data_IF_121738409174
#
_entry.id   IF_121738409174
#
_cell.length_a   1.000
_cell.length_b   1.000
_cell.length_c   1.000
_cell.angle_alpha   90.00
_cell.angle_beta   90.00
_cell.angle_gamma   90.00
#
_symmetry.space_group_name_H-M   'P 1'
#
loop_
_entity.id
_entity.type
_entity.pdbx_description
1 polymer ?
#
# COMPACT_ATOMS: atom_id res chain seq x y z
N UNK A 1 20.71 10.35 24.52
CA UNK A 1 19.37 10.28 24.13
C UNK A 1 18.10 11.49 25.04
N UNK A 2 19.32 12.73 25.70
CA UNK A 2 18.50 13.51 26.13
C UNK A 2 18.03 14.09 25.19
N UNK A 3 18.01 14.37 24.34
CA UNK A 3 17.79 15.54 22.77
C UNK A 3 16.72 14.92 22.31
N UNK A 4 15.89 13.79 22.25
CA UNK A 4 15.23 13.53 21.65
C UNK A 4 13.95 14.26 21.87
N UNK A 5 13.11 15.37 21.29
CA UNK A 5 12.09 15.99 21.26
C UNK A 5 10.53 15.77 20.78
N UNK A 6 9.57 16.57 20.56
CA UNK A 6 8.63 15.77 20.14
C UNK A 6 8.33 16.05 18.67
N UNK A 7 9.33 17.32 18.09
CA UNK A 7 10.09 17.54 16.72
C UNK A 7 11.38 16.87 16.19
N UNK A 8 10.92 16.38 15.33
CA UNK A 8 12.28 15.78 14.98
C UNK A 8 12.96 16.91 14.34
N UNK A 9 14.25 16.90 15.13
CA UNK A 9 15.93 17.93 14.73
C UNK A 9 16.68 17.62 13.38
N UNK A 10 17.40 18.39 12.95
CA UNK A 10 18.19 18.11 12.04
C UNK A 10 19.42 16.99 12.63
N UNK A 11 20.08 17.35 13.52
CA UNK A 11 20.90 16.81 14.49
C UNK A 11 20.51 15.69 14.60
N UNK A 12 19.48 15.36 15.09
CA UNK A 12 19.13 13.91 14.97
C UNK A 12 19.24 13.07 13.64
N UNK A 13 18.95 13.61 12.64
CA UNK A 13 19.03 12.98 11.32
C UNK A 13 20.39 12.82 11.35
N UNK A 14 21.43 13.79 11.30
CA UNK A 14 22.85 13.43 11.07
C UNK A 14 23.25 12.54 11.84
N UNK A 15 23.02 11.68 13.09
CA UNK A 15 23.20 11.23 14.56
C UNK A 15 22.61 9.97 13.79
N UNK A 16 21.19 9.59 13.26
CA UNK A 16 21.06 8.27 12.99
C UNK A 16 21.66 7.46 11.44
N UNK A 17 21.93 8.66 10.78
CA UNK A 17 22.60 8.71 9.29
C UNK A 17 23.82 7.96 9.50
N UNK A 18 25.44 8.79 10.26
CA UNK A 18 26.37 8.28 11.29
C UNK A 18 26.21 6.90 11.41
N UNK A 19 25.08 6.69 12.31
CA UNK A 19 25.53 5.56 12.87
C UNK A 19 24.70 4.20 11.79
N UNK A 20 24.40 4.38 10.91
CA UNK A 20 23.81 3.69 9.75
C UNK A 20 25.18 3.54 9.06
N UNK A 21 25.66 4.50 8.30
CA UNK A 21 26.74 3.99 7.42
C UNK A 21 27.82 3.36 8.54
N UNK A 22 27.85 3.31 9.74
CA UNK A 22 28.62 2.28 10.96
C UNK A 22 28.29 1.33 10.68
N UNK A 23 27.06 0.97 10.79
CA UNK A 23 25.88 -0.42 10.71
C UNK A 23 26.36 -0.79 9.58
N UNK A 24 26.58 -0.32 7.96
CA UNK A 24 26.06 -0.78 7.08
C UNK A 24 27.32 -1.42 6.54
N UNK A 25 28.82 -0.54 7.19
CA UNK A 25 29.85 -0.63 6.43
C UNK A 25 30.44 -2.08 7.09
N UNK A 26 29.58 -2.36 8.62
CA UNK A 26 29.73 -3.32 9.17
C UNK A 26 29.56 -4.48 8.84
N UNK A 27 28.99 -5.08 7.73
CA UNK A 27 27.83 -5.99 7.25
C UNK A 27 27.88 -5.98 5.47
N UNK A 28 27.65 -6.79 5.33
CA UNK A 28 27.94 -7.12 3.75
C UNK A 28 26.49 -6.54 3.17
N UNK A 29 25.57 -6.74 3.68
CA UNK A 29 24.38 -6.67 2.92
C UNK A 29 23.44 -6.40 4.01
N UNK A 30 22.46 -4.77 3.90
CA UNK A 30 21.89 -3.88 4.79
C UNK A 30 20.56 -3.80 4.27
N UNK A 31 19.42 -3.78 5.14
CA UNK A 31 17.81 -3.48 4.72
C UNK A 31 17.71 -2.57 5.76
N UNK A 32 17.37 -1.03 4.99
CA UNK A 32 16.55 -0.35 5.62
C UNK A 32 15.17 -0.18 5.85
N UNK A 33 14.44 -0.38 6.52
CA UNK A 33 12.98 -0.15 6.52
C UNK A 33 12.34 1.12 7.02
N UNK A 34 11.75 2.01 6.34
CA UNK A 34 11.29 3.48 6.49
C UNK A 34 9.75 3.08 6.70
N UNK A 35 8.93 3.83 7.14
CA UNK A 35 7.64 3.82 7.26
C UNK A 35 6.66 4.74 5.84
N UNK A 36 7.24 5.76 5.05
CA UNK A 36 6.92 6.40 4.00
C UNK A 36 7.59 6.09 2.83
N UNK A 37 7.17 5.99 1.50
CA UNK A 37 8.02 6.07 0.39
C UNK A 37 8.41 7.43 0.09
N UNK A 38 8.15 8.88 0.89
CA UNK A 38 9.48 9.78 1.04
C UNK A 38 10.52 9.51 2.02
N UNK A 39 10.03 9.12 2.64
CA UNK A 39 11.19 8.53 3.72
C UNK A 39 12.70 7.51 3.78
N UNK A 40 11.79 6.48 2.13
CA UNK A 40 12.89 5.55 0.87
C UNK A 40 13.57 6.83 0.60
N UNK A 41 13.25 7.96 -0.26
CA UNK A 41 14.19 8.27 -1.28
C UNK A 41 14.87 9.34 -0.50
N UNK A 42 14.79 10.06 0.45
CA UNK A 42 15.51 10.86 1.56
C UNK A 42 16.60 10.06 2.01
N UNK A 43 16.65 9.02 2.65
CA UNK A 43 16.97 8.51 3.18
C UNK A 43 17.94 7.79 2.25
N UNK A 44 17.62 7.06 1.39
CA UNK A 44 18.31 6.44 0.51
C UNK A 44 19.71 7.21 -0.25
N UNK A 45 18.96 9.01 -0.81
CA UNK A 45 19.83 9.90 -0.98
C UNK A 45 21.07 10.21 -0.49
N UNK A 46 20.69 10.51 1.25
CA UNK A 46 21.69 10.75 2.57
C UNK A 46 22.63 9.53 2.33
N UNK A 47 22.13 8.47 2.03
CA UNK A 47 22.69 7.14 2.04
C UNK A 47 23.97 6.93 1.01
N UNK A 48 23.76 7.17 -0.04
CA UNK A 48 24.46 7.38 -1.28
C UNK A 48 25.16 8.57 -1.21
N UNK A 49 25.30 9.96 -0.53
CA UNK A 49 26.03 10.65 -0.20
C UNK A 49 27.07 10.74 0.37
N UNK A 50 27.13 9.42 1.22
CA UNK A 50 27.96 9.31 2.63
C UNK A 50 28.84 7.79 1.57
N UNK A 51 28.29 7.23 1.28
CA UNK A 51 28.59 5.52 0.89
C UNK A 51 29.05 5.24 -0.45
N UNK A 52 28.51 6.41 -1.42
CA UNK A 52 28.59 6.72 -3.06
C UNK A 52 28.01 6.10 -3.80
N UNK A 53 27.89 6.77 -4.92
CA UNK A 53 27.10 6.45 -5.96
C UNK A 53 27.15 4.89 -6.15
N UNK A 54 25.51 4.06 -6.84
CA UNK A 54 26.48 2.61 -6.81
C UNK A 54 26.37 1.49 -5.52
N UNK A 55 25.85 2.09 -3.98
CA UNK A 55 26.17 1.03 -3.18
C UNK A 55 24.62 1.09 -2.60
N UNK A 56 23.75 1.81 -3.20
CA UNK A 56 22.65 2.08 -2.08
C UNK A 56 21.73 2.22 -3.02
N UNK A 57 20.29 1.27 -2.74
CA UNK A 57 19.19 1.33 -3.64
C UNK A 57 17.89 1.72 -2.96
N UNK A 58 17.03 2.15 -3.28
CA UNK A 58 15.46 2.47 -3.22
C UNK A 58 14.88 1.75 -3.27
N UNK A 59 13.67 1.22 -2.57
CA UNK A 59 12.33 0.35 -2.99
C UNK A 59 10.65 0.51 -2.06
N UNK A 60 10.38 0.31 -3.17
CA UNK A 60 8.64 1.20 -2.52
C UNK A 60 7.70 1.03 -3.90
N UNK A 61 6.86 1.35 -4.09
CA UNK A 61 5.89 0.22 -4.28
C UNK A 61 5.45 1.48 -5.28
N UNK A 62 5.79 2.39 -5.59
CA UNK A 62 5.68 4.03 -6.97
C UNK A 62 6.62 3.78 -7.59
N UNK A 63 7.94 2.60 -7.06
CA UNK A 63 8.61 2.43 -8.73
C UNK A 63 8.03 1.21 -9.31
N UNK A 64 8.95 1.57 -11.09
CA UNK A 64 8.32 0.54 -11.55
C UNK A 64 8.50 -1.04 -11.62
N UNK A 65 8.18 -1.85 -11.96
CA UNK A 65 8.10 -3.55 -11.21
C UNK A 65 9.68 -3.62 -12.00
N UNK A 66 10.40 -3.24 -13.06
CA UNK A 66 11.73 -3.22 -13.75
C UNK A 66 12.67 -2.77 -12.74
N UNK A 67 12.49 -1.35 -12.44
CA UNK A 67 13.43 -0.55 -11.39
C UNK A 67 13.04 -1.41 -10.17
N UNK A 68 12.01 -2.41 -9.28
CA UNK A 68 11.93 -2.34 -8.42
C UNK A 68 13.16 -3.68 -8.79
N UNK A 69 13.16 -4.73 -9.67
CA UNK A 69 13.41 -6.14 -9.87
C UNK A 69 14.95 -5.86 -9.88
N UNK A 70 15.59 -4.79 -10.76
CA UNK A 70 16.93 -4.26 -10.39
C UNK A 70 17.29 -4.18 -9.37
N UNK A 71 17.02 -3.59 -8.47
CA UNK A 71 17.31 -3.31 -7.47
C UNK A 71 17.33 -4.41 -6.35
N UNK A 72 16.38 -5.73 -6.51
CA UNK A 72 16.34 -6.43 -6.20
C UNK A 72 18.02 -7.78 -6.26
N UNK A 73 18.29 -7.60 -7.90
CA UNK A 73 18.73 -8.46 -8.04
C UNK A 73 19.98 -7.86 -7.46
N UNK A 74 20.65 -6.36 -7.82
CA UNK A 74 21.61 -5.60 -7.33
C UNK A 74 21.83 -6.12 -6.05
N UNK A 75 20.93 -6.00 -4.88
CA UNK A 75 20.94 -6.47 -3.92
C UNK A 75 21.44 -8.26 -3.39
N UNK A 76 20.90 -8.96 -4.06
CA UNK A 76 21.11 -10.30 -4.41
C UNK A 76 22.89 -10.32 -4.54
N UNK A 77 23.29 -9.34 -5.37
CA UNK A 77 24.93 -9.98 -6.20
C UNK A 77 25.71 -9.11 -5.58
N UNK A 78 25.00 -8.51 -4.48
CA UNK A 78 26.18 -7.85 -3.45
C UNK A 78 26.74 -6.32 -4.21
N UNK A 79 26.10 -6.05 -5.18
CA UNK A 79 26.59 -4.69 -5.84
C UNK A 79 26.07 -3.74 -4.78
N UNK A 80 24.77 -3.67 -4.62
CA UNK A 80 24.34 -3.23 -3.48
C UNK A 80 24.71 -3.17 -1.92
N UNK A 81 25.07 -2.20 -1.16
CA UNK A 81 25.81 -2.93 0.65
C UNK A 81 24.35 -2.66 1.33
N UNK A 82 23.33 -1.78 0.76
CA UNK A 82 21.85 -1.41 1.31
C UNK A 82 21.24 -0.86 0.52
N UNK A 83 20.00 -1.59 1.09
CA UNK A 83 18.47 -1.21 0.57
C UNK A 83 17.64 -0.54 1.04
N UNK A 84 16.97 0.57 0.87
CA UNK A 84 15.97 1.02 1.49
C UNK A 84 14.83 1.01 1.26
N UNK A 85 13.63 0.47 2.20
CA UNK A 85 12.28 0.23 1.48
C UNK A 85 11.23 0.54 2.57
N UNK A 86 10.32 0.87 1.87
CA UNK A 86 9.14 0.67 2.71
C UNK A 86 8.55 -1.07 2.74
N UNK A 87 7.17 -1.39 3.45
CA UNK A 87 6.65 -2.81 3.08
C UNK A 87 7.18 -3.72 1.98
N UNK A 88 7.12 -3.25 0.97
CA UNK A 88 7.58 -3.74 -0.17
C UNK A 88 8.78 -4.73 -0.38
N UNK A 89 9.26 -4.70 0.25
CA UNK A 89 10.42 -5.97 0.67
C UNK A 89 10.37 -6.80 1.96
N UNK A 90 9.09 -6.59 2.65
CA UNK A 90 8.70 -7.34 3.82
C UNK A 90 8.16 -8.60 3.75
N UNK A 91 7.58 -8.96 2.91
CA UNK A 91 6.96 -10.63 2.31
C UNK A 91 7.56 -10.90 1.02
N UNK A 92 7.56 -12.22 1.48
CA UNK A 92 7.80 -13.60 0.00
C UNK A 92 8.54 -13.13 -0.84
N UNK A 93 9.62 -11.90 -0.78
CA UNK A 93 10.67 -11.46 -2.00
C UNK A 93 11.82 -12.42 -1.69
N UNK A 94 12.41 -13.23 -2.61
CA UNK A 94 13.58 -13.78 -1.78
C UNK A 94 14.45 -12.66 -2.65
N UNK A 95 15.00 -11.69 -1.66
CA UNK A 95 15.94 -11.14 -2.03
C UNK A 95 17.78 -11.46 -1.19
N UNK A 96 17.36 -12.65 -1.61
CA UNK A 96 18.97 -13.07 -1.13
C UNK A 96 19.76 -12.74 0.46
N UNK A 97 20.80 -12.85 0.77
CA UNK A 97 21.52 -12.89 2.04
C UNK A 97 21.51 -11.28 2.68
N UNK A 98 21.38 -11.09 3.61
CA UNK A 98 20.83 -9.88 4.40
C UNK A 98 21.31 -10.08 5.86
N UNK A 99 22.24 -9.54 6.18
CA UNK A 99 23.22 -9.36 7.86
C UNK A 99 22.20 -8.75 8.86
N UNK A 100 22.09 -7.57 8.53
CA UNK A 100 21.18 -6.97 9.32
C UNK A 100 20.47 -6.10 8.82
N UNK A 101 19.03 -5.79 9.74
CA UNK A 101 18.08 -4.72 9.20
C UNK A 101 17.81 -3.69 9.83
N UNK A 102 18.05 -2.49 9.39
CA UNK A 102 17.63 -1.45 10.31
C UNK A 102 16.38 -0.69 9.99
N UNK A 103 15.41 -0.71 10.93
CA UNK A 103 14.33 0.17 10.94
C UNK A 103 14.49 1.43 11.55
N UNK A 104 14.03 3.04 10.60
CA UNK A 104 13.65 4.16 11.35
C UNK A 104 12.59 4.63 11.73
N UNK A 105 11.96 4.82 12.43
CA UNK A 105 11.00 5.20 13.42
C UNK A 105 10.42 4.02 14.26
N UNK A 106 8.98 3.99 14.18
CA UNK A 106 8.80 3.05 14.92
C UNK A 106 7.86 2.24 14.07
N UNK A 107 7.71 0.50 14.14
CA UNK A 107 6.93 -0.46 13.26
C UNK A 107 5.63 0.02 13.58
N UNK A 108 4.96 -0.45 12.49
CA UNK A 108 3.48 -0.41 12.41
C UNK A 108 2.27 -1.09 13.66
N UNK A 109 3.29 -2.37 13.67
CA UNK A 109 3.10 -4.25 14.11
C UNK A 109 4.44 -4.56 14.86
N UNK A 110 3.91 -5.18 15.65
CA UNK A 110 4.76 -6.44 16.40
C UNK A 110 5.08 -7.43 14.80
N UNK A 111 3.81 -7.94 14.38
CA UNK A 111 3.89 -8.73 13.66
C UNK A 111 5.11 -8.13 12.44
N UNK A 112 4.92 -6.78 12.26
CA UNK A 112 5.20 -5.75 10.87
C UNK A 112 6.97 -6.09 11.32
N UNK A 113 7.62 -5.74 12.57
CA UNK A 113 8.53 -5.82 13.05
C UNK A 113 9.66 -7.24 13.13
N UNK A 114 8.71 -8.25 13.28
CA UNK A 114 9.04 -9.24 13.26
C UNK A 114 9.38 -9.79 11.74
N UNK A 115 8.53 -9.99 11.07
CA UNK A 115 9.12 -10.01 9.59
C UNK A 115 9.61 -8.99 8.90
N UNK A 116 10.02 -7.97 9.04
CA UNK A 116 10.98 -6.73 8.81
C UNK A 116 12.26 -7.70 9.31
N UNK A 117 12.42 -7.49 10.57
CA UNK A 117 13.76 -8.08 11.11
C UNK A 117 14.01 -9.50 10.85
N UNK A 118 12.94 -10.31 10.45
CA UNK A 118 13.12 -11.97 9.84
C UNK A 118 14.24 -11.78 8.92
N UNK A 119 14.12 -10.69 8.03
CA UNK A 119 15.02 -10.65 6.26
C UNK A 119 15.87 -10.63 6.63
N UNK A 120 16.68 -10.45 8.35
CA UNK A 120 18.27 -11.27 7.91
C UNK A 120 18.41 -12.40 8.75
N UNK A 121 19.21 -13.58 8.45
CA UNK A 121 19.63 -14.42 8.91
C UNK A 121 18.85 -15.20 8.61
N UNK A 122 18.59 -15.30 6.87
CA UNK A 122 17.70 -16.54 6.70
C UNK A 122 18.19 -17.72 6.14
N UNK A 123 18.99 -18.01 6.77
CA UNK A 123 20.12 -19.60 6.68
C UNK A 123 20.01 -20.49 7.96
N UNK A 124 19.61 -21.65 7.82
CA UNK A 124 19.84 -22.79 9.27
C UNK A 124 20.81 -22.12 10.02
N UNK A 125 20.24 -21.69 11.13
CA UNK A 125 21.02 -21.91 12.71
C UNK A 125 21.06 -20.31 12.93
N UNK A 126 20.76 -19.27 11.93
CA UNK A 126 20.89 -18.03 12.15
C UNK A 126 20.34 -17.07 13.13
N UNK A 127 20.59 -16.10 13.36
CA UNK A 127 19.64 -15.47 14.49
C UNK A 127 19.76 -14.13 14.15
N UNK A 128 18.25 -13.89 13.46
CA UNK A 128 17.93 -12.29 13.28
C UNK A 128 18.53 -10.89 13.64
N UNK A 129 18.86 -10.22 13.13
CA UNK A 129 19.78 -9.31 13.26
C UNK A 129 18.26 -7.94 13.12
N UNK A 130 17.92 -6.99 13.98
CA UNK A 130 17.49 -5.88 13.82
C UNK A 130 17.45 -4.50 14.95
N UNK A 131 17.57 -3.74 14.35
CA UNK A 131 18.54 -2.28 15.16
C UNK A 131 17.17 -1.43 14.59
N UNK A 132 16.72 -0.66 15.40
CA UNK A 132 15.48 0.21 16.02
C UNK A 132 16.22 1.91 16.04
N UNK A 133 16.01 2.36 14.98
CA UNK A 133 16.55 4.00 15.07
C UNK A 133 15.00 4.92 15.56
N UNK A 134 14.83 5.25 16.64
CA UNK A 134 14.02 6.06 17.30
C UNK A 134 14.22 7.24 16.57
N UNK A 135 13.01 8.08 16.43
CA UNK A 135 13.37 9.52 15.51
C UNK A 135 12.66 10.69 16.51
N UNK A 136 11.64 10.35 17.23
CA UNK A 136 11.32 11.11 19.10
C UNK A 136 10.96 10.72 19.67
N UNK A 137 10.59 11.04 21.04
CA UNK A 137 10.47 10.31 21.97
C UNK A 137 9.39 9.22 21.91
N UNK A 138 7.91 9.24 21.06
CA UNK A 138 7.24 8.78 21.52
C UNK A 138 7.81 7.16 20.93
N UNK A 139 8.44 7.16 19.27
CA UNK A 139 9.17 6.50 18.55
C UNK A 139 9.89 5.77 19.60
N UNK A 140 10.79 6.34 20.74
CA UNK A 140 11.81 5.32 21.60
C UNK A 140 10.80 4.48 22.52
N UNK A 141 9.85 5.26 23.06
CA UNK A 141 8.63 4.63 24.04
C UNK A 141 8.27 3.15 23.14
N UNK A 142 7.75 3.63 21.91
CA UNK A 142 6.89 2.34 21.34
C UNK A 142 7.86 1.38 20.67
N UNK A 143 9.78 1.97 20.43
CA UNK A 143 10.28 0.74 20.26
C UNK A 143 10.87 -0.02 21.76
N UNK A 144 10.51 0.40 22.80
CA UNK A 144 11.23 -0.35 23.74
C UNK A 144 10.09 -1.16 24.02
N UNK A 145 8.33 -0.59 24.06
CA UNK A 145 7.70 -1.42 24.60
C UNK A 145 7.49 -2.52 23.66
N UNK A 146 7.29 -2.22 21.94
CA UNK A 146 7.63 -3.87 21.08
C UNK A 146 8.91 -4.49 21.42
N UNK A 147 10.05 -4.31 21.72
CA UNK A 147 11.46 -5.20 21.98
C UNK A 147 10.67 -5.92 23.21
N UNK A 148 10.25 -5.44 24.04
CA UNK A 148 9.72 -6.13 25.74
C UNK A 148 8.61 -7.19 24.87
N UNK A 149 7.56 -6.76 24.35
CA UNK A 149 6.60 -7.54 24.02
C UNK A 149 7.23 -8.76 22.97
N UNK A 150 7.50 -8.39 22.02
CA UNK A 150 8.43 -9.58 21.12
C UNK A 150 9.15 -10.56 22.19
N UNK A 151 10.04 -10.10 23.26
CA UNK A 151 10.96 -11.02 24.38
C UNK A 151 9.91 -11.69 25.03
N UNK A 152 8.65 -11.50 25.71
CA UNK A 152 7.25 -12.01 25.78
C UNK A 152 6.67 -12.92 25.23
N UNK A 153 6.95 -13.08 23.47
CA UNK A 153 6.08 -13.67 22.79
C UNK A 153 4.65 -12.98 22.55
N UNK A 154 4.50 -12.17 22.99
CA UNK A 154 3.34 -11.20 22.43
C UNK A 154 3.27 -11.10 20.83
N UNK A 155 1.93 -10.95 20.57
CA UNK A 155 1.71 -10.44 18.79
C UNK A 155 0.38 -9.44 18.90
N UNK A 156 0.47 -8.41 18.13
CA UNK A 156 -0.99 -8.08 17.66
C UNK A 156 -2.09 -8.56 17.68
N UNK A 157 -2.72 -8.81 17.94
CA UNK A 157 -4.78 -9.23 18.16
C UNK A 157 -4.69 -9.04 16.42
N UNK A 158 -5.14 -9.86 16.18
CA UNK A 158 -5.74 -9.86 14.56
C UNK A 158 -7.15 -9.12 15.14
N UNK A 159 -7.63 -7.82 14.89
CA UNK A 159 -8.72 -7.29 14.70
C UNK A 159 -9.58 -7.10 13.62
N UNK A 160 -10.22 -8.67 12.98
CA UNK A 160 -11.36 -8.26 11.97
C UNK A 160 -12.78 -6.71 12.29
N UNK A 161 -12.71 -6.59 11.14
CA UNK A 161 -13.37 -5.39 11.18
C UNK A 161 -15.12 -6.19 11.02
N UNK A 162 -15.78 -5.66 11.66
CA UNK A 162 -17.30 -6.18 11.58
C UNK A 162 -17.87 -5.48 11.05
N UNK A 163 -18.73 -5.93 9.99
CA UNK A 163 -19.84 -5.38 9.03
C UNK A 163 -19.39 -4.29 8.07
N UNK A 164 -17.80 -3.99 7.59
CA UNK A 164 -17.79 -3.18 7.00
C UNK A 164 -18.71 -2.72 5.43
N UNK A 165 -19.58 -1.80 5.46
CA UNK A 165 -20.47 -1.61 4.65
C UNK A 165 -20.37 -1.07 3.23
N UNK A 166 -19.36 -0.82 3.27
CA UNK A 166 -18.99 -0.23 1.98
C UNK A 166 -18.08 -1.07 1.37
N UNK A 167 -17.35 -2.05 2.10
CA UNK A 167 -16.44 -3.42 1.54
C UNK A 167 -17.98 -4.15 0.76
N UNK A 168 -19.14 -4.51 1.84
CA UNK A 168 -20.19 -5.23 1.08
C UNK A 168 -20.76 -4.62 0.05
N UNK A 169 -21.14 -3.62 0.01
CA UNK A 169 -21.90 -2.65 -1.15
C UNK A 169 -20.86 -3.12 -2.36
N UNK A 170 -19.61 -2.72 -2.77
CA UNK A 170 -18.54 -3.28 -3.50
C UNK A 170 -18.53 -4.70 -3.94
N UNK A 171 -18.71 -5.67 -2.79
CA UNK A 171 -18.78 -7.00 -3.01
C UNK A 171 -20.07 -7.08 -3.64
N UNK A 172 -21.00 -6.44 -3.31
CA UNK A 172 -22.45 -7.26 -3.62
C UNK A 172 -22.54 -6.47 -5.28
N UNK A 173 -22.20 -5.57 -5.64
CA UNK A 173 -22.36 -4.93 -7.00
C UNK A 173 -21.09 -6.10 -7.89
N UNK A 174 -19.76 -6.33 -7.71
CA UNK A 174 -18.80 -7.39 -7.89
C UNK A 174 -19.62 -8.20 -8.03
N UNK A 175 -20.12 -9.24 -7.20
CA UNK A 175 -20.83 -10.43 -7.10
C UNK A 175 -22.05 -10.81 -8.34
N UNK A 176 -22.72 -9.55 -8.27
CA UNK A 176 -24.08 -9.53 -9.80
C UNK A 176 -23.26 -9.46 -11.01
N UNK A 177 -22.31 -8.38 -10.90
CA UNK A 177 -21.62 -8.36 -12.14
C UNK A 177 -20.96 -9.56 -13.10
N UNK A 178 -20.41 -11.15 -11.63
CA UNK A 178 -19.65 -11.86 -12.14
C UNK A 178 -20.84 -12.96 -12.36
N UNK A 179 -22.15 -12.85 -11.96
CA UNK A 179 -23.17 -14.04 -12.03
C UNK A 179 -23.63 -14.09 -13.20
N UNK A 180 -23.83 -12.95 -13.95
CA UNK A 180 -24.53 -12.39 -15.24
C UNK A 180 -23.03 -12.71 -16.50
N UNK A 181 -22.13 -13.09 -16.22
CA UNK A 181 -21.19 -12.86 -17.17
C UNK A 181 -21.06 -14.31 -16.89
N UNK A 182 -21.20 -15.07 -16.13
CA UNK A 182 -20.97 -16.72 -15.87
C UNK A 182 -22.16 -16.82 -16.58
N UNK A 183 -23.64 -16.46 -16.58
CA UNK A 183 -24.83 -17.16 -17.27
C UNK A 183 -24.59 -16.68 -18.75
N UNK A 184 -23.93 -15.70 -18.72
CA UNK A 184 -23.99 -15.41 -20.39
C UNK A 184 -22.90 -16.60 -21.67
N UNK A 185 -22.07 -16.93 -20.33
CA UNK A 185 -20.93 -18.30 -21.31
C UNK A 185 -21.56 -19.58 -21.31
N UNK A 186 -22.53 -19.67 -20.69
CA UNK A 186 -23.36 -21.37 -20.59
C UNK A 186 -24.27 -21.56 -21.20
N UNK A 187 -24.75 -20.22 -22.56
CA UNK A 187 -25.31 -20.68 -23.51
C UNK A 187 -25.00 -21.16 -24.79
N UNK A 188 -24.89 -22.61 -25.21
CA UNK A 188 -24.29 -23.05 -26.28
C UNK A 188 -24.02 -22.43 -27.48
N UNK A 189 -23.21 -21.74 -28.16
CA UNK A 189 -23.61 -20.53 -29.14
C UNK A 189 -23.66 -21.53 -30.36
N UNK A 190 -24.70 -22.00 -30.78
CA UNK A 190 -25.08 -23.26 -31.80
C UNK A 190 -26.67 -22.44 -31.97
N UNK A 191 -26.47 -21.76 -32.43
CA UNK A 191 -27.91 -21.48 -33.13
C UNK A 191 -28.03 -20.46 -34.58
N UNK A 192 -27.98 -20.69 -35.82
CA UNK A 192 -27.91 -19.81 -36.77
C UNK A 192 -28.42 -18.91 -37.01
N UNK A 193 -28.62 -18.21 -38.06
CA UNK A 193 -29.51 -16.80 -37.82
C UNK A 193 -31.20 -16.94 -37.86
N UNK A 194 -31.63 -16.82 -36.35
CA UNK A 194 -33.32 -16.83 -36.40
C UNK A 194 -33.75 -15.49 -36.15
N UNK A 195 -34.63 -15.17 -37.04
CA UNK A 195 -35.48 -14.08 -37.30
C UNK A 195 -36.04 -13.45 -36.20
N UNK A 196 -35.71 -11.87 -36.40
CA UNK A 196 -36.45 -11.24 -34.95
C UNK A 196 -37.70 -11.60 -34.63
N UNK A 197 -37.74 -12.27 -32.97
CA UNK A 197 -38.52 -12.91 -32.53
C UNK A 197 -38.30 -11.87 -31.09
N UNK A 198 -39.37 -10.99 -30.38
CA UNK A 198 -39.32 -11.07 -28.97
C UNK A 198 -38.12 -11.58 -28.17
N UNK A 199 -37.33 -11.39 -28.02
CA UNK A 199 -36.25 -11.63 -26.78
C UNK A 199 -37.33 -11.26 -25.23
N UNK A 200 -37.84 -12.60 -25.08
CA UNK A 200 -37.91 -12.37 -23.29
C UNK A 200 -36.43 -11.87 -22.92
N UNK A 201 -36.32 -10.60 -22.38
CA UNK A 201 -35.38 -10.62 -21.58
C UNK A 201 -35.56 -11.44 -19.85
N UNK A 202 -35.05 -12.59 -20.24
CA UNK A 202 -35.73 -13.56 -18.99
C UNK A 202 -34.06 -14.17 -18.45
N UNK A 203 -33.59 -13.98 -17.03
CA UNK A 203 -32.60 -14.43 -16.57
C UNK A 203 -31.50 -14.61 -16.35
N UNK A 204 -30.75 -13.73 -16.40
CA UNK A 204 -29.51 -13.38 -15.79
C UNK A 204 -30.06 -12.80 -15.24
N UNK A 205 -29.49 -13.03 -13.97
CA UNK A 205 -29.46 -12.35 -12.21
C UNK A 205 -29.15 -13.08 -11.15
N UNK A 206 -28.70 -12.72 -9.75
CA UNK A 206 -28.73 -13.55 -8.84
C UNK A 206 -30.10 -13.57 -7.63
N UNK A 207 -30.34 -14.55 -7.21
CA UNK A 207 -31.68 -14.72 -6.19
C UNK A 207 -31.00 -13.23 -5.23
N UNK A 208 -31.74 -12.28 -4.62
CA UNK A 208 -31.51 -11.84 -3.37
C UNK A 208 -31.23 -12.45 -2.23
N UNK A 209 -32.30 -13.45 -1.67
CA UNK A 209 -32.12 -14.83 -1.18
C UNK A 209 -30.74 -15.52 -1.31
N UNK A 210 -30.43 -16.14 -2.00
CA UNK A 210 -29.66 -16.52 -2.30
C UNK A 210 -28.07 -15.94 -2.01
N UNK A 211 -27.71 -14.70 -2.63
CA UNK A 211 -26.99 -13.70 -2.19
C UNK A 211 -26.64 -13.45 -0.74
N UNK A 212 -28.06 -13.13 0.14
CA UNK A 212 -28.29 -12.76 1.60
C UNK A 212 -27.34 -14.24 2.29
N UNK A 213 -27.60 -14.84 1.93
CA UNK A 213 -27.01 -16.34 2.53
C UNK A 213 -25.56 -16.38 2.11
N UNK A 214 -25.01 -15.93 0.82
CA UNK A 214 -23.76 -16.09 0.43
C UNK A 214 -22.81 -14.76 0.93
N UNK A 215 -23.53 -14.02 2.08
CA UNK A 215 -23.15 -12.69 2.68
C UNK A 215 -23.07 -12.89 4.12
N UNK A 216 -23.98 -13.62 4.17
CA UNK A 216 -23.86 -14.47 6.38
C UNK A 216 -22.78 -15.72 6.29
N UNK A 217 -22.35 -15.89 4.91
CA UNK A 217 -21.59 -17.05 5.14
C UNK A 217 -20.23 -16.78 5.59
N UNK A 218 -20.10 -15.25 5.65
CA UNK A 218 -18.66 -14.74 5.52
C UNK A 218 -18.55 -13.99 7.01
N UNK A 219 -17.11 -14.30 7.80
CA UNK A 219 -16.88 -14.25 9.34
C UNK A 219 -17.36 -12.74 9.72
N UNK A 220 -17.41 -11.45 8.79
CA UNK A 220 -17.73 -10.06 8.91
C UNK A 220 -19.04 -10.18 8.99
N UNK A 221 -20.02 -10.37 8.56
CA UNK A 221 -21.34 -10.64 8.02
C UNK A 221 -21.85 -11.54 8.46
N UNK A 222 -21.80 -12.62 9.90
CA UNK A 222 -22.53 -13.07 10.44
C UNK A 222 -23.52 -12.27 11.02
N UNK A 223 -23.26 -11.31 12.05
CA UNK A 223 -24.11 -10.55 12.78
C UNK A 223 -24.97 -9.63 12.25
N UNK A 224 -24.82 -9.87 10.55
CA UNK A 224 -25.69 -8.52 9.93
C UNK A 224 -26.95 -8.54 9.84
N UNK A 225 -27.66 -7.72 10.03
CA UNK A 225 -29.11 -7.37 10.44
C UNK A 225 -29.67 -7.52 8.44
N UNK A 226 -30.96 -7.80 8.75
CA UNK A 226 -31.60 -7.75 7.28
C UNK A 226 -32.05 -6.58 6.91
N UNK A 227 -32.43 -5.74 7.98
CA UNK A 227 -32.28 -4.27 7.61
C UNK A 227 -30.87 -3.26 7.48
N UNK A 228 -29.90 -3.86 7.84
CA UNK A 228 -28.70 -3.04 7.20
C UNK A 228 -28.63 -3.59 5.65
N UNK A 229 -28.80 -4.73 5.59
CA UNK A 229 -28.49 -5.50 4.11
C UNK A 229 -29.66 -4.95 2.66
N UNK A 230 -31.09 -4.78 3.33
CA UNK A 230 -31.84 -4.01 2.86
C UNK A 230 -31.66 -2.33 2.63
N UNK A 231 -31.71 -1.60 3.08
CA UNK A 231 -30.94 -0.16 3.36
C UNK A 231 -30.02 -0.33 2.58
N UNK A 232 -28.56 -1.24 2.25
CA UNK A 232 -28.17 -1.43 1.91
C UNK A 232 -28.05 -1.59 0.10
N UNK A 233 -28.94 -2.91 -0.19
CA UNK A 233 -29.68 -2.92 -2.00
C UNK A 233 -30.47 -1.94 -2.15
N UNK A 234 -31.20 -0.86 -0.91
CA UNK A 234 -31.73 0.01 -1.67
C UNK A 234 -31.43 1.02 -2.13
N UNK A 235 -29.62 1.29 -1.53
CA UNK A 235 -29.27 2.39 -2.10
C UNK A 235 -28.00 2.42 -3.12
N UNK A 236 -27.81 0.89 -3.81
CA UNK A 236 -27.24 -0.09 -4.93
C UNK A 236 -28.37 0.25 -5.55
N UNK A 237 -29.71 -0.08 -5.65
CA UNK A 237 -30.42 -0.01 -6.47
C UNK A 237 -31.25 1.51 -6.96
N UNK A 238 -31.32 2.25 -6.19
CA UNK A 238 -32.07 3.63 -5.91
C UNK A 238 -30.88 4.73 -6.62
N UNK A 239 -29.27 5.01 -5.95
CA UNK A 239 -28.56 5.66 -5.99
C UNK A 239 -28.52 6.13 -4.92
N UNK A 240 -28.17 7.32 -4.44
CA UNK A 240 -27.44 8.23 -3.71
C UNK A 240 -27.88 9.83 -4.31
N UNK A 241 -28.58 10.39 -3.87
CA UNK A 241 -29.08 11.91 -4.16
C UNK A 241 -27.49 12.64 -2.60
N UNK A 242 -26.67 13.71 -3.19
CA UNK A 242 -26.02 14.43 -2.12
C UNK A 242 -26.40 15.40 -2.63
N UNK A 243 -26.22 16.39 -2.09
CA UNK A 243 -26.24 18.08 -2.52
C UNK A 243 -25.90 18.68 -3.39
N UNK A 244 -24.30 17.41 -4.06
CA UNK A 244 -23.49 18.16 -5.31
C UNK A 244 -23.36 17.20 -6.24
N UNK A 245 -24.01 16.18 -6.73
CA UNK A 245 -24.52 14.83 -7.89
C UNK A 245 -25.33 14.12 -7.26
N UNK A 246 -25.90 13.53 -8.43
CA UNK A 246 -27.34 12.51 -8.21
C UNK A 246 -25.84 10.72 -8.90
N UNK A 247 -25.46 10.36 -7.98
CA UNK A 247 -25.08 9.30 -8.06
C UNK A 247 -25.64 7.96 -8.86
N UNK A 248 -25.45 7.86 -9.90
CA UNK A 248 -26.49 6.39 -10.70
C UNK A 248 -26.41 4.77 -9.97
N UNK A 249 -27.80 4.41 -9.82
CA UNK A 249 -27.83 3.21 -9.08
C UNK A 249 -26.85 2.05 -10.06
N UNK A 250 -26.49 1.63 -9.65
CA UNK A 250 -25.71 0.36 -10.03
C UNK A 250 -26.15 -1.22 -10.42
N UNK A 251 -27.05 -1.61 -9.69
CA UNK A 251 -28.26 -2.67 -9.53
C UNK A 251 -29.32 -2.04 -9.99
N UNK A 252 -30.30 -3.00 -10.81
CA UNK A 252 -31.56 -3.04 -10.71
C UNK A 252 -32.32 -4.34 -9.78
N UNK A 253 -33.55 -3.47 -8.79
CA UNK A 253 -33.32 -4.81 -8.00
C UNK A 253 -35.07 -5.02 -8.65
N UNK A 254 -35.52 -6.35 -9.29
CA UNK A 254 -36.74 -6.68 -9.12
C UNK A 254 -37.55 -7.35 -7.76
N UNK A 255 -38.40 -6.48 -7.10
CA UNK A 255 -38.84 -6.82 -5.97
C UNK A 255 -40.01 -7.67 -5.88
N UNK A 256 -40.67 -7.59 -7.46
CA UNK A 256 -41.61 -8.69 -7.23
C UNK A 256 -40.86 -10.20 -7.61
N UNK A 257 -39.99 -10.31 -8.11
CA UNK A 257 -39.30 -11.43 -7.97
C UNK A 257 -38.01 -11.92 -7.43
N UNK A 258 -37.71 -11.02 -6.57
CA UNK A 258 -36.57 -10.58 -5.89
C UNK A 258 -35.34 -11.00 -6.43
N UNK A 259 -34.65 -10.66 -7.43
CA UNK A 259 -33.92 -11.16 -8.52
C UNK A 259 -33.46 -9.51 -9.04
N UNK A 260 -31.73 -9.49 -8.16
CA UNK A 260 -30.98 -8.66 -8.70
C UNK A 260 -29.88 -9.05 -9.62
N UNK A 261 -30.14 -7.64 -10.37
CA UNK A 261 -29.19 -7.69 -11.87
C UNK A 261 -28.48 -6.45 -12.28
N UNK A 262 -27.50 -6.30 -13.00
CA UNK A 262 -26.46 -5.85 -13.07
C UNK A 262 -26.88 -4.23 -14.02
N UNK A 263 -26.75 -3.24 -13.90
CA UNK A 263 -27.12 -1.41 -14.33
C UNK A 263 -25.82 -1.44 -15.35
N UNK A 264 -26.17 -1.05 -16.43
CA UNK A 264 -25.32 -0.73 -17.77
C UNK A 264 -24.06 0.33 -17.20
N UNK A 265 -22.83 0.02 -17.34
CA UNK A 265 -21.50 0.07 -15.96
C UNK A 265 -21.27 0.20 -15.19
N UNK A 266 -22.13 -0.77 -14.79
CA UNK A 266 -21.66 -1.44 -13.38
C UNK A 266 -20.71 -2.24 -13.20
N UNK A 267 -19.86 -3.14 -14.45
CA UNK A 267 -19.17 -4.18 -14.39
C UNK A 267 -17.71 -3.46 -14.40
N UNK A 268 -17.76 -2.10 -15.08
CA UNK A 268 -16.74 -1.38 -15.30
C UNK A 268 -16.24 -0.74 -13.77
N UNK A 269 -17.23 -0.09 -13.03
CA UNK A 269 -17.30 0.51 -11.59
C UNK A 269 -16.73 -0.94 -10.56
N UNK A 270 -17.39 -2.39 -10.75
CA UNK A 270 -16.75 -3.57 -10.07
C UNK A 270 -15.32 -3.86 -10.55
N UNK A 271 -14.70 -3.59 -11.79
CA UNK A 271 -13.35 -4.00 -12.51
C UNK A 271 -12.53 -2.68 -11.50
N UNK A 272 -12.84 -1.67 -11.82
CA UNK A 272 -12.09 -0.06 -11.48
C UNK A 272 -12.05 -0.12 -9.88
N UNK A 273 -12.84 -0.08 -8.99
CA UNK A 273 -12.71 0.12 -7.83
C UNK A 273 -12.87 -1.00 -7.27
N UNK A 274 -11.29 -1.58 -7.32
CA UNK A 274 -10.88 -2.96 -6.48
C UNK A 274 -10.71 -2.55 -4.54
N UNK A 275 -11.56 -1.69 -4.11
CA UNK A 275 -11.42 -1.79 -2.67
C UNK A 275 -12.30 -0.11 -2.03
N UNK A 276 -12.25 -0.09 -1.50
CA UNK A 276 -12.61 1.08 -0.60
C UNK A 276 -11.17 2.30 -0.36
N UNK A 277 -10.64 2.29 -1.37
CA UNK A 277 -9.64 3.23 -1.61
C UNK A 277 -9.72 4.64 -2.34
N UNK A 278 -9.52 5.77 -1.56
CA UNK A 278 -9.99 7.44 -1.75
C UNK A 278 -9.01 7.34 -3.14
N UNK A 279 -10.03 8.05 -4.31
CA UNK A 279 -9.30 8.51 -5.49
C UNK A 279 -8.64 9.42 -5.37
N UNK A 280 -7.11 9.00 -4.76
CA UNK A 280 -5.85 9.81 -5.31
C UNK A 280 -5.67 9.56 -6.60
N UNK A 281 -5.90 9.86 -7.89
CA UNK A 281 -4.96 10.15 -8.91
C UNK A 281 -3.42 9.69 -8.58
N UNK A 282 -2.66 8.83 -9.14
CA UNK A 282 -1.44 8.35 -9.65
C UNK A 282 -1.12 8.77 -11.03
N UNK A 283 0.05 9.95 -10.88
CA UNK A 283 0.67 10.38 -12.18
C UNK A 283 1.56 9.33 -12.54
N UNK A 284 1.48 8.92 -13.77
CA UNK A 284 2.63 7.76 -14.40
C UNK A 284 4.28 8.94 -15.01
N UNK A 285 5.31 8.47 -14.37
CA UNK A 285 6.20 9.36 -14.58
C UNK A 285 7.35 8.49 -15.30
N UNK A 286 7.35 9.13 -16.56
CA UNK A 286 7.80 8.69 -18.16
C UNK A 286 9.01 9.04 -18.19
N UNK A 287 10.08 8.80 -18.52
CA UNK A 287 11.25 9.32 -18.81
C UNK A 287 11.57 9.44 -20.72
N UNK A 288 11.39 10.61 -21.06
CA UNK A 288 12.28 10.89 -22.67
C UNK A 288 13.62 11.26 -22.83
N UNK A 289 13.88 10.94 -23.85
CA UNK A 289 12.61 10.38 -24.78
C UNK A 289 12.94 9.01 -25.54
N UNK A 290 12.99 8.37 -24.01
CA UNK A 290 12.98 6.32 -24.03
C UNK A 290 11.69 6.00 -24.11
N UNK A 291 10.53 6.56 -23.35
CA UNK A 291 9.17 6.67 -22.76
C UNK A 291 8.92 5.69 -22.18
N UNK A 292 10.55 5.00 -20.95
CA UNK A 292 10.44 3.97 -20.62
C UNK A 292 9.96 4.55 -19.13
N UNK A 293 8.54 3.82 -18.87
CA UNK A 293 7.82 4.11 -17.04
C UNK A 293 9.09 4.11 -16.13
N UNK A 294 9.02 4.74 -15.08
CA UNK A 294 10.31 5.30 -14.13
C UNK A 294 8.94 4.53 -12.85
N UNK A 295 7.93 5.50 -12.58
CA UNK A 295 7.08 5.03 -11.41
C UNK A 295 5.87 5.91 -11.47
N UNK A 296 5.46 6.14 -10.33
CA UNK A 296 4.05 7.13 -9.87
C UNK A 296 4.76 8.15 -8.66
N UNK A 297 4.21 9.05 -9.21
CA UNK A 297 3.56 10.41 -8.32
C UNK A 297 2.18 10.62 -7.60
N UNK A 298 2.39 11.16 -6.66
CA UNK A 298 0.58 11.58 -6.42
C UNK A 298 0.37 12.76 -7.49
N UNK A 299 -0.93 12.69 -7.31
CA UNK A 299 -1.54 13.88 -8.28
C UNK A 299 -1.44 15.03 -7.78
N UNK A 300 -1.50 14.92 -6.73
CA UNK A 300 -0.67 16.61 -6.24
C UNK A 300 0.44 17.43 -6.45
N UNK A 301 1.16 16.30 -5.87
CA UNK A 301 2.83 16.54 -6.38
C UNK A 301 2.91 16.77 -7.96
N UNK A 302 2.08 15.93 -8.45
CA UNK A 302 1.98 16.58 -9.95
C UNK A 302 1.74 17.57 -10.69
N UNK A 303 0.03 18.19 -9.94
CA UNK A 303 -0.57 19.41 -10.57
C UNK A 303 0.22 20.71 -9.79
N UNK A 304 1.23 20.26 -8.62
CA UNK A 304 1.65 21.46 -7.99
C UNK A 304 3.34 22.08 -8.52
N UNK A 305 3.74 20.65 -9.19
CA UNK A 305 5.36 20.65 -9.65
C UNK A 305 4.83 21.61 -11.44
N UNK A 306 5.85 22.09 -11.53
CA UNK A 306 6.21 23.03 -13.01
C UNK A 306 7.53 22.26 -14.04
N UNK A 307 7.53 22.65 -15.08
CA UNK A 307 8.22 22.23 -15.68
C UNK A 307 9.76 22.86 -15.28
N UNK A 308 10.85 22.40 -15.22
CA UNK A 308 11.93 22.87 -15.32
C UNK A 308 12.47 22.21 -13.52
N UNK A 309 11.18 21.86 -12.91
CA UNK A 309 11.48 21.66 -11.11
C UNK A 309 12.02 19.98 -11.27
N UNK A 310 13.30 19.84 -9.98
CA UNK A 310 13.92 18.71 -9.98
C UNK A 310 13.34 18.18 -8.74
N UNK A 311 12.97 16.91 -9.13
CA UNK A 311 12.64 15.71 -7.80
C UNK A 311 13.24 14.15 -7.92
N UNK A 312 12.96 13.61 -6.99
CA UNK A 312 13.87 12.29 -6.42
C UNK A 312 12.69 11.46 -6.78
N UNK A 313 13.14 10.34 -7.49
CA UNK A 313 12.16 8.62 -7.57
C UNK A 313 13.54 8.09 -7.99
N UNK A 314 13.19 6.94 -7.02
CA UNK A 314 14.16 5.27 -7.35
C UNK A 314 15.54 5.69 -7.32
N UNK A 315 15.87 7.03 -6.25
CA UNK A 315 17.47 7.11 -5.94
C UNK A 315 17.87 7.94 -7.09
N UNK A 316 16.81 8.65 -8.04
CA UNK A 316 17.75 9.18 -8.80
C UNK A 316 17.13 10.34 -8.94
N UNK A 317 18.12 11.87 -9.74
CA UNK A 317 17.27 12.79 -9.77
C UNK A 317 16.68 13.20 -11.29
N UNK A 318 15.68 13.57 -11.47
CA UNK A 318 14.63 13.21 -12.61
C UNK A 318 14.21 15.02 -12.88
N UNK A 319 14.50 15.89 -13.61
CA UNK A 319 13.90 17.03 -14.24
C UNK A 319 12.39 16.81 -14.85
N UNK A 320 11.43 17.61 -14.38
CA UNK A 320 10.37 17.76 -15.41
C UNK A 320 10.12 18.28 -16.49
N UNK A 321 10.00 18.07 -17.97
CA UNK A 321 9.74 18.62 -19.04
C UNK A 321 8.07 18.98 -19.00
N UNK A 322 7.51 18.34 -18.76
CA UNK A 322 5.84 18.63 -19.25
C UNK A 322 4.62 17.32 -18.05
N UNK A 323 4.03 18.43 -17.53
CA UNK A 323 2.86 17.59 -16.93
C UNK A 323 1.52 17.42 -17.50
N UNK A 324 1.13 16.36 -17.91
CA UNK A 324 -0.30 16.64 -18.34
C UNK A 324 -1.15 15.21 -18.23
N UNK A 325 -1.99 15.10 -18.74
CA UNK A 325 -3.60 14.19 -18.19
C UNK A 325 -2.87 12.43 -17.86
N UNK A 326 -2.67 12.78 -16.09
CA UNK A 326 -2.01 11.36 -15.59
C UNK A 326 -1.08 11.20 -15.62
N UNK A 327 0.20 11.80 -16.55
CA UNK A 327 1.28 11.76 -17.11
C UNK A 327 2.07 12.92 -16.56
N UNK A 328 3.68 12.62 -16.37
CA UNK A 328 4.70 13.32 -16.38
C UNK A 328 5.94 12.71 -16.96
N UNK A 329 6.39 13.85 -18.03
CA UNK A 329 7.45 13.07 -19.09
C UNK A 329 8.70 14.08 -18.00
N UNK A 330 9.70 13.31 -18.18
CA UNK A 330 11.16 13.63 -17.22
C UNK A 330 12.58 13.47 -18.38
N UNK A 331 13.18 14.04 -17.76
CA UNK A 331 14.72 13.54 -18.29
C UNK A 331 15.68 13.72 -16.99
N UNK A 332 16.52 12.87 -16.88
CA UNK A 332 17.54 12.60 -15.72
C UNK A 332 18.05 14.26 -15.77
N UNK A 333 18.28 14.13 -14.45
CA UNK A 333 18.68 15.56 -13.96
C UNK A 333 20.16 15.42 -14.04
N UNK A 334 21.15 14.62 -14.38
CA UNK A 334 22.18 14.56 -13.91
C UNK A 334 22.84 14.60 -12.75
N UNK A 335 22.34 14.41 -11.58
CA UNK A 335 22.64 14.46 -10.22
C UNK A 335 22.66 15.98 -9.62
N UNK A 336 21.60 16.69 -10.15
CA UNK A 336 21.34 17.91 -10.00
C UNK A 336 20.24 17.99 -8.98
N UNK A 337 20.45 19.04 -7.46
CA UNK A 337 19.84 19.29 -6.70
C UNK A 337 18.84 18.75 -6.63
N UNK A 338 17.59 17.59 -6.13
CA UNK A 338 15.84 17.63 -5.99
C UNK A 338 15.70 17.62 -4.70
N UNK A 339 14.51 18.40 -5.60
CA UNK A 339 13.32 18.31 -4.25
C UNK A 339 12.71 16.38 -3.82
N UNK A 340 12.49 16.04 -2.52
CA UNK A 340 11.36 15.22 -2.52
C UNK A 340 10.08 15.04 -2.95
N UNK A 341 9.60 14.26 -3.81
CA UNK A 341 8.19 14.32 -3.81
C UNK A 341 7.09 13.65 -2.57
N UNK A 342 6.01 13.94 -2.48
CA UNK A 342 5.36 13.48 -1.69
C UNK A 342 3.51 12.41 -2.01
N UNK A 343 3.30 11.78 -1.06
CA UNK A 343 1.89 10.50 -0.98
C UNK A 343 1.45 11.08 0.07
N UNK A 344 0.29 11.25 -0.82
CA UNK A 344 -0.81 10.90 0.51
C UNK A 344 -1.16 10.02 1.16
N UNK A 345 -1.88 9.73 2.84
CA UNK A 345 -2.44 9.04 2.82
C UNK A 345 -1.10 8.09 3.64
N UNK A 346 0.02 8.25 3.92
CA UNK A 346 1.40 7.35 4.18
C UNK A 346 1.28 7.63 5.72
N UNK A 347 0.56 8.18 6.78
CA UNK A 347 0.40 8.63 7.75
C UNK A 347 0.63 7.84 8.58
N UNK A 348 1.62 7.34 9.48
CA UNK A 348 1.96 6.04 10.42
C UNK A 348 0.85 5.90 11.89
N UNK A 349 0.11 4.91 11.53
CA UNK A 349 -0.90 4.65 12.15
C UNK A 349 -0.36 4.13 13.57
N UNK A 350 -0.63 4.01 15.06
CA UNK A 350 -0.14 3.54 16.27
C UNK A 350 -1.11 2.89 16.67
N UNK A 351 -0.29 1.33 17.12
CA UNK A 351 -1.01 0.30 17.69
C UNK A 351 -1.56 0.31 18.84
N UNK A 352 -2.68 -0.48 19.14
CA UNK A 352 -3.25 -0.08 20.43
C UNK A 352 -2.65 -0.98 21.64
N UNK A 353 -2.12 -1.86 21.28
CA UNK A 353 -1.13 -2.92 22.22
C UNK A 353 0.07 -2.24 22.55
N UNK A 354 0.89 -1.49 21.62
CA UNK A 354 2.31 -0.38 21.92
C UNK A 354 1.46 0.23 23.14
N UNK A 355 0.42 1.13 22.85
CA UNK A 355 -0.27 2.52 24.09
C UNK A 355 -0.16 1.37 25.15
N UNK A 356 -0.64 0.35 25.41
CA UNK A 356 -1.14 0.02 26.54
C UNK A 356 0.05 -0.44 27.09
N UNK A 357 1.35 -0.90 26.54
CA UNK A 357 2.74 -2.05 27.46
C UNK A 357 3.18 -0.23 27.52
N UNK A 358 3.56 0.56 27.14
CA UNK A 358 4.32 1.83 27.07
C UNK A 358 4.26 2.46 28.19
N UNK A 359 3.32 2.60 28.93
CA UNK A 359 2.94 3.46 30.66
C UNK A 359 3.61 2.38 31.70
N UNK A 360 3.43 1.13 31.14
CA UNK A 360 4.23 0.05 32.22
C UNK A 360 5.70 0.00 31.59
N UNK A 361 6.03 -0.06 30.87
CA UNK A 361 8.10 0.16 30.72
C UNK A 361 8.45 0.99 31.40
N UNK A 362 7.76 2.83 31.32
CA UNK A 362 8.33 3.56 32.36
C UNK A 362 8.21 3.15 33.79
N UNK A 363 7.27 2.39 34.37
CA UNK A 363 7.01 2.40 35.79
C UNK A 363 7.97 1.42 36.50
N UNK A 364 8.51 0.33 35.84
CA UNK A 364 9.74 -0.35 36.13
C UNK A 364 10.97 0.23 36.23
N UNK A 365 11.44 1.64 35.89
CA UNK A 365 12.62 1.91 35.98
C UNK A 365 12.99 3.31 36.47
N UNK A 366 12.25 3.85 37.44
CA UNK A 366 12.12 4.41 38.91
C UNK A 366 12.35 4.12 40.07
#
# INVERSE_FOLDING_TARGET
DTELGPIIRQDVWSAVYDKLVTQIQAHRTSLVFVNTRRLVERVAHQLSERLGEGKVGAHHGSLSRKTRLEVEEKLKSGEFSVVVATASLELGIDIGHVDVVCHIGSPRSLAVLLQRIGRSGHWLGAIPKGILYPLTRDDLLQSVAAIRAVRQGELDKLTVVKKPLDILAQQIVATVASEEIASSFDKPRIAGPTKKGNKTEGEAGISEEALWQLVRGAYPYGDLTREDYEQLLEMLSDGVETRRSRRSAYLHRDRIHGVLRMRRGARLTAMTNGGAIPNTGDYGVIEFPTETFVGKVNEDFAIESLAGDIFLLGNRSWRIRRVGSGKMLVEDAQGLPPSIPFWLGESPGTIAQQKKVAPEALAGKI
#
